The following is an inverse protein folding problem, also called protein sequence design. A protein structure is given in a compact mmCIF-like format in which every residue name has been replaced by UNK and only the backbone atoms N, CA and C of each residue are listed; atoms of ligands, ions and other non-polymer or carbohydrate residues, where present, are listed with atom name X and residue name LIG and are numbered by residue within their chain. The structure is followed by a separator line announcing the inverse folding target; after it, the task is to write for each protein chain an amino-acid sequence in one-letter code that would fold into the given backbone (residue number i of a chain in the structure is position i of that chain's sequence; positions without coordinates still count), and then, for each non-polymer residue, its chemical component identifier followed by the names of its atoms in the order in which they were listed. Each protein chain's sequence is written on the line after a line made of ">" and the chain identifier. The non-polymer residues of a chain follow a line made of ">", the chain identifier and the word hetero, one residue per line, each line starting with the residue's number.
data_IF_695227997283
#
_entry.id   IF_695227997283
#
_cell.length_a   1.000
_cell.length_b   1.000
_cell.length_c   1.000
_cell.angle_alpha   90.00
_cell.angle_beta   90.00
_cell.angle_gamma   90.00
#
_symmetry.space_group_name_H-M   'P 1'
#
loop_
_entity.id
_entity.type
_entity.pdbx_description
1 polymer ?
#
# COMPACT_ATOMS: atom_id res chain seq x y z
N UNK A 1 6.59 -19.50 -47.82
CA UNK A 1 7.87 -18.90 -47.92
C UNK A 1 8.43 -19.06 -46.32
N UNK A 2 9.76 -19.37 -46.36
CA UNK A 2 10.23 -19.66 -45.22
C UNK A 2 10.65 -18.58 -44.63
N UNK A 3 10.28 -17.37 -45.17
CA UNK A 3 11.06 -16.33 -44.13
C UNK A 3 9.77 -15.33 -43.36
N UNK A 4 8.74 -15.87 -43.88
CA UNK A 4 7.62 -15.05 -43.33
C UNK A 4 7.40 -16.39 -41.91
N UNK A 5 7.63 -17.33 -41.92
CA UNK A 5 7.65 -18.74 -40.87
C UNK A 5 9.16 -18.46 -39.76
N UNK A 6 9.85 -17.79 -40.11
CA UNK A 6 11.58 -17.64 -39.72
C UNK A 6 10.95 -16.20 -38.73
N UNK A 7 10.19 -14.97 -39.23
CA UNK A 7 10.03 -13.91 -38.39
C UNK A 7 9.11 -13.93 -37.94
N UNK A 8 8.03 -14.71 -37.85
CA UNK A 8 6.65 -15.17 -36.50
C UNK A 8 7.72 -15.93 -35.08
N UNK A 9 8.69 -16.71 -35.63
CA UNK A 9 9.35 -17.60 -34.34
C UNK A 9 10.16 -16.52 -33.77
N UNK A 10 10.90 -15.47 -34.60
CA UNK A 10 11.64 -14.35 -34.35
C UNK A 10 10.65 -13.43 -33.08
N UNK A 11 9.47 -13.01 -33.92
CA UNK A 11 8.60 -12.41 -33.14
C UNK A 11 8.17 -13.41 -31.83
N UNK A 12 8.16 -14.15 -31.42
CA UNK A 12 7.64 -14.85 -30.43
C UNK A 12 8.83 -14.89 -29.11
N UNK A 13 10.22 -15.38 -29.52
CA UNK A 13 11.27 -15.50 -28.98
C UNK A 13 11.65 -13.78 -28.16
N UNK A 14 11.35 -12.87 -28.94
CA UNK A 14 11.34 -11.43 -28.69
C UNK A 14 10.14 -10.93 -27.54
N UNK A 15 8.93 -11.92 -27.93
CA UNK A 15 7.80 -11.37 -26.51
C UNK A 15 8.10 -11.93 -25.44
N UNK A 16 8.68 -13.26 -25.83
CA UNK A 16 9.11 -13.80 -24.42
C UNK A 16 10.66 -13.53 -23.79
N UNK A 17 11.36 -12.40 -24.44
CA UNK A 17 12.40 -11.90 -24.12
C UNK A 17 12.15 -10.47 -23.40
N UNK A 18 11.61 -9.94 -24.14
CA UNK A 18 10.85 -8.58 -23.63
C UNK A 18 9.70 -8.81 -21.91
N UNK A 19 9.25 -10.49 -22.16
CA UNK A 19 8.02 -10.45 -20.92
C UNK A 19 9.08 -10.94 -19.63
N UNK A 20 10.11 -11.72 -19.66
CA UNK A 20 11.34 -12.25 -18.90
C UNK A 20 11.65 -10.96 -18.82
N UNK A 21 11.78 -9.96 -19.28
CA UNK A 21 13.10 -8.86 -19.35
C UNK A 21 11.73 -7.79 -18.14
N UNK A 22 10.73 -8.02 -18.78
CA UNK A 22 9.63 -7.45 -17.42
C UNK A 22 9.68 -8.07 -16.49
N UNK A 23 9.80 -9.40 -16.37
CA UNK A 23 9.49 -10.64 -15.10
C UNK A 23 11.24 -10.25 -14.64
N UNK A 24 12.04 -9.75 -15.38
CA UNK A 24 13.75 -9.83 -14.99
C UNK A 24 14.30 -8.69 -14.56
N UNK A 25 13.65 -7.59 -14.89
CA UNK A 25 13.80 -6.10 -14.56
C UNK A 25 13.84 -6.65 -12.70
N UNK A 26 14.85 -6.60 -11.81
CA UNK A 26 14.89 -6.52 -10.46
C UNK A 26 14.23 -5.27 -10.22
N UNK A 27 12.66 -5.45 -9.73
CA UNK A 27 11.95 -4.78 -9.33
C UNK A 27 13.38 -3.48 -8.62
N UNK A 28 13.10 -2.07 -9.13
CA UNK A 28 13.63 -1.35 -8.18
C UNK A 28 13.82 -1.74 -6.65
N UNK A 29 14.76 -1.76 -5.81
CA UNK A 29 14.68 -2.49 -4.52
C UNK A 29 13.25 -1.46 -4.36
N UNK A 30 12.55 -2.37 -4.14
CA UNK A 30 11.51 -2.24 -2.70
C UNK A 30 12.17 -1.25 -1.90
N UNK A 31 11.73 -0.28 -1.41
CA UNK A 31 12.20 0.15 -0.39
C UNK A 31 11.46 -0.35 0.72
N UNK A 32 12.53 -0.98 1.43
CA UNK A 32 12.38 -2.33 1.74
C UNK A 32 11.17 -3.07 2.50
N UNK A 33 10.33 -3.95 1.68
CA UNK A 33 9.60 -4.72 2.68
C UNK A 33 9.30 -4.54 4.36
N UNK A 34 8.29 -3.93 4.58
CA UNK A 34 7.80 -3.22 5.55
C UNK A 34 8.88 -3.89 6.62
N UNK A 35 10.21 -3.13 7.10
CA UNK A 35 10.17 -3.06 8.69
C UNK A 35 9.00 -3.66 9.45
N UNK A 36 9.29 -4.93 10.17
CA UNK A 36 8.22 -5.59 10.75
C UNK A 36 8.54 -4.10 11.68
N UNK A 37 6.70 -3.75 12.63
CA UNK A 37 6.88 -2.37 13.22
C UNK A 37 7.27 -3.34 14.41
N UNK A 38 8.92 -3.03 14.90
CA UNK A 38 9.21 -3.52 16.30
C UNK A 38 9.37 -2.20 17.36
N UNK A 39 9.18 -0.53 16.71
CA UNK A 39 8.52 -0.24 17.50
C UNK A 39 7.69 0.83 18.06
N UNK A 40 7.36 1.61 18.57
CA UNK A 40 5.71 2.54 18.69
C UNK A 40 5.81 3.03 17.30
N UNK A 41 4.28 2.86 16.85
CA UNK A 41 4.06 3.73 15.68
C UNK A 41 3.88 5.12 16.21
N UNK A 42 4.33 6.09 15.36
CA UNK A 42 4.40 7.31 15.29
C UNK A 42 3.37 7.60 14.73
N UNK A 43 2.80 9.04 15.05
CA UNK A 43 1.27 9.67 14.36
C UNK A 43 1.25 9.37 13.02
N UNK A 44 2.50 9.92 12.37
CA UNK A 44 2.47 10.35 11.13
C UNK A 44 2.77 9.14 10.53
N UNK A 45 3.10 7.96 11.04
CA UNK A 45 3.05 7.20 10.16
C UNK A 45 1.88 6.36 10.18
N UNK A 46 0.89 6.48 11.14
CA UNK A 46 -0.42 5.79 11.25
C UNK A 46 -1.19 6.61 10.11
N UNK A 47 -1.07 7.72 9.97
CA UNK A 47 -1.70 8.42 9.32
C UNK A 47 -1.65 8.22 7.85
N UNK A 48 -0.15 7.90 7.33
CA UNK A 48 0.07 7.26 6.61
C UNK A 48 -0.02 6.26 6.09
N UNK A 49 -0.50 5.41 7.03
CA UNK A 49 -0.49 3.94 6.90
C UNK A 49 -2.37 3.34 6.18
N UNK A 50 -3.00 4.71 6.59
CA UNK A 50 -4.17 4.77 6.26
C UNK A 50 -4.50 5.17 4.62
N UNK A 51 -3.65 5.69 4.04
CA UNK A 51 -3.45 6.23 3.03
C UNK A 51 -3.03 5.09 1.83
N UNK A 52 -2.11 4.05 2.69
CA UNK A 52 -1.78 3.20 1.71
C UNK A 52 -2.41 1.86 1.91
N UNK A 53 -3.82 2.34 3.18
CA UNK A 53 -4.14 0.46 3.38
C UNK A 53 -3.39 -0.26 4.34
N UNK A 54 -2.22 -0.05 4.53
CA UNK A 54 -1.81 -0.40 5.63
C UNK A 54 -2.42 -1.21 7.60
N UNK A 55 -3.47 -2.45 7.24
CA UNK A 55 -4.14 -2.47 8.18
C UNK A 55 -3.23 -2.62 9.22
N UNK A 56 -2.33 -3.54 9.40
CA UNK A 56 -1.20 -4.10 10.35
C UNK A 56 -0.84 -3.02 11.35
N UNK A 57 -0.42 -1.79 10.79
CA UNK A 57 -0.09 -0.70 10.76
C UNK A 57 -1.30 0.31 11.93
N UNK A 58 -1.95 0.19 11.38
CA UNK A 58 -3.49 0.65 11.59
C UNK A 58 -3.48 0.14 13.14
N UNK A 59 -3.72 -1.43 12.98
CA UNK A 59 -4.19 -2.41 14.03
C UNK A 59 -3.01 -2.41 15.09
N UNK A 60 -1.85 -2.24 14.73
CA UNK A 60 -0.55 -2.34 15.67
C UNK A 60 -0.80 -0.74 16.34
N UNK A 61 -0.88 0.50 15.83
CA UNK A 61 -1.02 1.35 16.32
C UNK A 61 -2.19 1.78 17.47
N UNK A 62 -3.21 1.40 17.22
CA UNK A 62 -4.58 1.23 17.92
C UNK A 62 -4.56 0.37 19.14
N UNK A 63 -3.48 -0.64 18.98
CA UNK A 63 -3.63 -1.57 20.17
C UNK A 63 -2.14 -1.24 21.26
N UNK A 64 -1.74 -0.20 20.80
CA UNK A 64 -0.55 0.35 21.52
C UNK A 64 -1.28 1.70 22.27
N UNK A 65 -2.37 1.73 22.32
CA UNK A 65 -3.48 2.83 22.71
C UNK A 65 -3.18 3.96 21.93
N UNK A 66 -2.72 3.84 20.96
CA UNK A 66 -2.69 5.38 20.15
C UNK A 66 -4.45 5.74 19.61
N UNK A 67 -4.37 7.00 19.98
CA UNK A 67 -5.45 7.67 19.85
C UNK A 67 -6.52 7.36 18.21
N UNK A 68 -7.65 6.82 17.55
CA UNK A 68 -7.89 6.93 16.67
C UNK A 68 -8.18 8.37 15.98
N UNK A 69 -8.31 8.82 16.79
CA UNK A 69 -9.04 10.29 16.36
C UNK A 69 -7.50 10.95 15.98
N UNK A 70 -6.41 10.38 15.59
CA UNK A 70 -4.78 11.19 15.92
C UNK A 70 -4.93 11.87 14.16
N UNK A 71 -4.88 13.58 13.83
CA UNK A 71 -4.74 14.23 12.81
C UNK A 71 -3.49 14.69 12.31
N UNK A 72 -3.69 15.30 11.10
CA UNK A 72 -2.34 16.11 10.92
C UNK A 72 -2.69 17.42 11.38
N UNK A 73 -1.86 18.58 10.91
CA UNK A 73 -1.61 19.79 10.91
C UNK A 73 -3.12 20.46 9.76
N UNK A 74 -3.81 19.55 9.28
CA UNK A 74 -4.72 20.13 8.67
C UNK A 74 -6.24 19.34 9.12
N UNK A 75 -6.19 19.15 9.99
CA UNK A 75 -7.23 18.48 10.99
C UNK A 75 -8.18 17.03 10.21
N UNK A 76 -6.97 16.84 9.59
CA UNK A 76 -7.24 15.24 8.65
C UNK A 76 -6.83 14.05 9.50
N UNK A 77 -8.16 13.11 9.64
CA UNK A 77 -7.85 11.70 10.36
C UNK A 77 -7.68 10.55 10.13
N UNK A 78 -7.36 9.47 10.40
CA UNK A 78 -6.91 8.38 9.84
C UNK A 78 -8.27 7.89 8.70
N UNK A 79 -9.33 8.22 9.51
CA UNK A 79 -10.55 8.06 8.96
C UNK A 79 -10.54 8.71 7.41
N UNK A 80 -10.48 10.12 7.65
CA UNK A 80 -10.90 11.09 6.46
C UNK A 80 -9.63 10.35 5.20
N UNK A 81 -8.40 10.14 5.29
CA UNK A 81 -7.20 9.34 4.58
C UNK A 81 -7.47 7.76 3.92
N UNK A 82 -8.09 7.01 5.09
CA UNK A 82 -8.54 6.12 4.39
C UNK A 82 -9.97 5.94 3.50
N UNK A 83 -11.35 6.78 3.86
CA UNK A 83 -12.29 7.11 3.09
C UNK A 83 -11.98 7.73 1.96
N UNK A 84 -11.19 8.42 1.61
CA UNK A 84 -10.74 9.04 0.27
C UNK A 84 -10.52 7.98 -0.94
N UNK A 85 -9.25 7.25 -0.31
CA UNK A 85 -8.88 6.08 -0.79
C UNK A 85 -9.58 4.63 -1.18
N UNK A 86 -10.82 4.69 -0.48
CA UNK A 86 -11.82 3.73 -0.46
C UNK A 86 -10.83 2.30 0.49
N UNK A 87 -10.25 2.52 1.37
CA UNK A 87 -10.01 1.67 2.30
C UNK A 87 -10.61 1.00 3.25
N UNK A 88 -12.23 0.86 2.99
CA UNK A 88 -13.36 0.29 4.04
C UNK A 88 -12.81 -0.58 5.10
N UNK A 89 -12.30 -1.54 5.06
CA UNK A 89 -11.87 -2.01 6.10
C UNK A 89 -11.15 -1.42 7.13
N UNK A 90 -10.38 -0.95 7.08
CA UNK A 90 -9.45 0.45 7.86
C UNK A 90 -10.26 1.75 8.28
N UNK A 91 -11.34 1.69 7.60
CA UNK A 91 -12.61 2.94 8.08
C UNK A 91 -13.05 2.07 9.17
N UNK A 92 -13.87 0.86 9.03
CA UNK A 92 -14.41 0.28 9.65
C UNK A 92 -13.96 -0.36 11.21
N UNK A 93 -12.31 -0.57 10.99
CA UNK A 93 -11.73 -0.68 12.40
C UNK A 93 -11.55 0.54 12.96
N UNK A 94 -11.16 1.88 12.26
CA UNK A 94 -10.82 3.02 13.06
C UNK A 94 -13.09 3.43 14.22
N UNK A 95 -13.39 3.08 12.64
CA UNK A 95 -14.84 3.53 13.83
C UNK A 95 -14.89 2.42 15.05
N UNK A 96 -14.62 0.96 14.94
CA UNK A 96 -14.78 0.31 16.15
C UNK A 96 -13.62 0.01 16.79
N UNK A 97 -12.93 1.46 17.01
CA UNK A 97 -11.85 1.20 18.02
C UNK A 97 -11.90 2.87 18.45
N UNK A 98 -13.43 3.62 18.10
CA UNK A 98 -13.68 4.49 18.66
C UNK A 98 -13.77 6.12 18.13
N UNK A 99 -13.27 5.96 16.76
CA UNK A 99 -12.95 7.22 15.73
C UNK A 99 -14.52 7.91 15.44
N UNK A 100 -14.34 9.23 15.37
CA UNK A 100 -15.50 10.34 15.35
C UNK A 100 -15.16 10.49 14.04
N UNK A 101 -16.62 10.71 13.56
CA UNK A 101 -17.22 10.96 12.04
C UNK A 101 -16.97 12.35 11.97
N UNK A 102 -17.31 13.28 12.72
CA UNK A 102 -17.84 14.78 13.03
C UNK A 102 -16.42 15.33 13.19
N UNK A 103 -15.40 15.58 12.73
CA UNK A 103 -14.15 16.30 13.08
C UNK A 103 -13.44 17.12 12.31
#
# INVERSE_FOLDING_TARGET
>A
DVGSIQRLIELRKQRRQRQAERAATPEPPQPPEPLEIVGPVEPETFLRAAVQGKMHVIEKFLADGGPADTCDEFHRTALHRSSLEGHMDILQKLLDSGATVDF
#
